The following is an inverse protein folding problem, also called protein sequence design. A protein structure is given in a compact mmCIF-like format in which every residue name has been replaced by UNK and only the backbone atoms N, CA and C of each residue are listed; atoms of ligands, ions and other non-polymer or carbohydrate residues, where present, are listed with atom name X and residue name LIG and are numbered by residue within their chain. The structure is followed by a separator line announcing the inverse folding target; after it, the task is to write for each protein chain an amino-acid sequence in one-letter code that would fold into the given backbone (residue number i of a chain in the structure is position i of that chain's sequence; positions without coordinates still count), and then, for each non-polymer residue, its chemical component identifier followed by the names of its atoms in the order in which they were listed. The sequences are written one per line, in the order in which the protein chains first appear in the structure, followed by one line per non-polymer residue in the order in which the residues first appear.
data_IF_066298916010
#
_entry.id   IF_066298916010
#
_cell.length_a   1.000
_cell.length_b   1.000
_cell.length_c   1.000
_cell.angle_alpha   90.00
_cell.angle_beta   90.00
_cell.angle_gamma   90.00
#
_symmetry.space_group_name_H-M   'P 1'
#
loop_
_entity.id
_entity.type
_entity.pdbx_description
1 polymer ?
#
# COMPACT_ATOMS: atom_id res chain seq x y z
N UNK A 1 -19.32 0.58 -11.42
CA UNK A 1 -18.46 -1.00 -11.07
C UNK A 1 -17.05 -0.13 -11.82
N UNK A 2 -16.23 0.17 -10.67
CA UNK A 2 -14.83 0.61 -10.92
C UNK A 2 -13.62 -0.84 -11.66
N UNK A 3 -13.18 -0.84 -12.42
CA UNK A 3 -12.70 -2.24 -13.17
C UNK A 3 -11.58 -2.32 -12.30
N UNK A 4 -11.40 -3.43 -11.75
CA UNK A 4 -10.30 -3.47 -10.70
C UNK A 4 -9.33 -2.90 -11.42
N UNK A 5 -7.84 -1.97 -10.50
CA UNK A 5 -6.66 -1.95 -11.16
C UNK A 5 -5.49 -2.93 -11.54
N UNK A 6 -6.19 -3.66 -12.77
CA UNK A 6 -4.91 -4.72 -13.07
C UNK A 6 -3.52 -4.28 -13.13
N UNK A 7 -3.01 -5.35 -12.12
CA UNK A 7 -1.04 -4.72 -12.60
C UNK A 7 -1.17 -6.06 -13.23
N UNK A 8 -0.31 -5.42 -14.03
CA UNK A 8 0.34 -6.45 -15.51
C UNK A 8 1.47 -7.00 -15.18
N UNK A 9 1.84 -7.93 -15.44
CA UNK A 9 3.01 -8.92 -15.37
C UNK A 9 4.54 -8.04 -15.16
N UNK A 10 4.49 -7.18 -15.99
CA UNK A 10 5.71 -6.19 -16.12
C UNK A 10 5.38 -5.16 -14.89
N UNK A 11 4.72 -4.92 -14.08
CA UNK A 11 3.97 -3.86 -12.97
C UNK A 11 3.65 -2.84 -13.62
N UNK A 12 3.07 -2.69 -14.39
CA UNK A 12 2.40 -1.75 -14.99
C UNK A 12 0.89 -1.37 -14.55
N UNK A 13 0.32 -0.30 -14.75
CA UNK A 13 -1.03 -0.52 -14.15
C UNK A 13 -1.39 0.91 -14.90
N UNK A 14 -2.73 1.14 -15.14
CA UNK A 14 -3.71 2.80 -15.07
C UNK A 14 -3.95 2.94 -14.37
N UNK A 15 -3.97 4.04 -13.87
CA UNK A 15 -4.84 4.99 -13.09
C UNK A 15 -5.24 6.13 -13.64
N UNK A 16 -6.54 6.81 -13.88
CA UNK A 16 -7.02 7.94 -14.10
C UNK A 16 -6.68 8.05 -16.01
N UNK A 17 -6.27 6.83 -16.69
CA UNK A 17 -5.87 7.05 -17.80
C UNK A 17 -4.15 7.48 -17.78
N UNK A 18 -3.73 7.39 -16.25
CA UNK A 18 -2.08 7.46 -16.24
C UNK A 18 -1.64 6.63 -16.45
N UNK A 19 -0.39 5.79 -16.93
CA UNK A 19 0.50 4.86 -16.85
C UNK A 19 1.41 4.87 -15.59
N UNK A 20 0.94 3.80 -14.42
CA UNK A 20 2.29 3.98 -13.42
C UNK A 20 2.96 2.50 -13.55
N UNK A 21 4.07 2.33 -13.24
CA UNK A 21 5.22 1.29 -13.22
C UNK A 21 5.47 1.26 -11.71
N UNK A 22 5.41 0.44 -11.15
CA UNK A 22 5.89 -0.46 -9.45
C UNK A 22 7.15 -0.30 -10.15
N UNK A 23 8.47 -0.07 -9.39
CA UNK A 23 9.75 0.06 -9.82
C UNK A 23 10.04 -1.75 -9.57
N UNK A 24 11.35 -2.19 -10.49
CA UNK A 24 12.12 -3.48 -9.96
C UNK A 24 13.23 -3.44 -9.37
N UNK A 25 13.68 -2.50 -8.89
CA UNK A 25 14.35 -1.79 -7.22
C UNK A 25 13.91 -0.86 -6.34
N UNK A 26 14.27 -1.24 -5.20
CA UNK A 26 13.66 -0.01 -4.67
C UNK A 26 15.31 0.38 -3.69
N UNK A 27 15.32 1.49 -3.01
CA UNK A 27 16.32 2.42 -1.84
C UNK A 27 15.92 1.43 -0.50
N UNK A 28 16.84 1.03 0.06
CA UNK A 28 16.37 0.76 1.67
C UNK A 28 15.69 1.91 2.18
N UNK A 29 15.25 3.12 2.02
CA UNK A 29 14.70 4.14 2.71
C UNK A 29 13.14 3.88 1.95
N UNK A 30 12.81 3.50 1.15
CA UNK A 30 11.88 3.36 0.27
C UNK A 30 11.13 2.20 0.87
N UNK A 31 11.75 1.33 0.97
CA UNK A 31 11.46 -0.54 1.61
C UNK A 31 11.47 -0.20 3.42
N UNK A 32 12.08 0.50 3.57
CA UNK A 32 12.12 1.14 5.08
C UNK A 32 10.54 1.44 5.39
N UNK A 33 10.46 2.84 5.02
CA UNK A 33 9.47 3.69 4.43
C UNK A 33 7.90 3.02 4.17
N UNK A 34 8.27 1.75 3.33
CA UNK A 34 6.95 0.96 3.42
C UNK A 34 6.45 -0.21 4.20
N UNK A 35 7.35 -0.51 4.75
CA UNK A 35 7.64 -1.18 5.64
C UNK A 35 6.70 -0.60 7.08
N UNK A 36 7.24 0.08 7.28
CA UNK A 36 6.70 1.36 8.91
C UNK A 36 5.47 1.79 8.47
N UNK A 37 4.98 2.16 6.88
CA UNK A 37 3.63 2.42 7.14
C UNK A 37 2.57 0.86 7.14
N UNK A 38 2.86 -0.14 7.07
CA UNK A 38 2.37 -1.28 7.09
C UNK A 38 2.16 -1.96 7.95
N UNK A 39 3.18 -1.55 9.34
CA UNK A 39 2.82 -1.85 10.88
C UNK A 39 1.57 -1.71 11.36
N UNK A 40 1.03 -2.65 12.09
CA UNK A 40 0.27 -2.98 13.12
C UNK A 40 0.33 -1.59 14.09
N UNK A 41 -0.75 -0.35 13.79
CA UNK A 41 -1.21 0.86 14.83
C UNK A 41 -1.05 -0.20 15.96
N UNK A 42 -0.06 -0.03 16.98
CA UNK A 42 0.40 -0.35 18.58
C UNK A 42 -1.16 0.25 19.09
N UNK A 43 -1.08 -0.51 19.96
CA UNK A 43 -2.44 -0.38 21.14
C UNK A 43 -1.54 0.08 22.16
N UNK A 44 -1.88 1.64 22.50
CA UNK A 44 -1.13 2.53 23.53
C UNK A 44 -1.46 2.20 24.89
N UNK A 45 -1.24 1.30 25.93
CA UNK A 45 -1.98 1.16 27.02
C UNK A 45 -2.17 2.21 28.02
N UNK A 46 -1.72 3.71 27.47
CA UNK A 46 -1.77 4.82 28.09
C UNK A 46 -2.05 6.06 27.06
N UNK A 47 -2.95 5.43 25.83
CA UNK A 47 -3.40 6.72 25.02
C UNK A 47 -4.79 6.29 24.96
N UNK A 48 -5.56 7.04 24.13
CA UNK A 48 -6.80 7.17 23.47
C UNK A 48 -6.60 6.26 22.93
N UNK A 49 -7.92 5.06 23.34
CA UNK A 49 -8.28 4.04 22.76
C UNK A 49 -9.35 4.53 21.39
N UNK A 50 -8.43 4.02 20.36
CA UNK A 50 -8.91 4.00 19.03
C UNK A 50 -9.69 3.38 18.97
N UNK A 51 -11.31 3.58 18.44
CA UNK A 51 -12.58 2.87 18.35
C UNK A 51 -12.00 2.09 17.08
N UNK A 52 -12.66 1.04 16.77
CA UNK A 52 -12.17 -0.16 15.74
C UNK A 52 -13.04 0.51 14.45
N UNK A 53 -13.56 1.74 14.47
CA UNK A 53 -13.82 2.42 12.83
C UNK A 53 -12.74 3.30 12.88
N UNK A 54 -12.02 3.91 14.07
CA UNK A 54 -10.98 4.83 13.41
C UNK A 54 -10.16 3.96 12.83
N UNK A 55 -9.71 3.04 14.06
CA UNK A 55 -8.41 1.86 13.48
C UNK A 55 -8.66 1.35 11.96
N UNK A 56 -9.82 0.96 11.29
CA UNK A 56 -9.64 0.63 10.20
C UNK A 56 -9.82 1.94 8.87
N UNK A 57 -10.06 3.17 9.31
CA UNK A 57 -9.72 3.91 8.81
C UNK A 57 -8.28 4.47 8.47
N UNK A 58 -7.63 4.14 9.41
CA UNK A 58 -6.08 4.83 9.70
C UNK A 58 -5.37 3.84 8.87
N UNK A 59 -5.87 2.33 9.12
CA UNK A 59 -5.48 1.10 7.82
C UNK A 59 -5.18 1.20 6.98
N UNK A 60 -6.91 1.83 6.56
CA UNK A 60 -6.71 2.20 4.95
C UNK A 60 -6.05 2.85 4.21
N UNK A 61 -5.99 4.32 5.50
CA UNK A 61 -4.83 5.64 4.92
C UNK A 61 -3.56 5.16 4.56
N UNK A 62 -3.02 4.66 5.69
CA UNK A 62 -1.63 3.79 5.46
C UNK A 62 -1.41 3.54 4.63
N UNK A 63 -2.33 2.14 4.50
CA UNK A 63 -2.25 0.88 2.73
C UNK A 63 -2.16 2.29 1.96
N UNK A 64 -2.36 2.93 1.65
CA UNK A 64 -2.39 3.96 0.25
C UNK A 64 -1.31 4.68 0.31
N UNK A 65 -1.05 4.99 1.36
CA UNK A 65 0.69 5.71 1.93
C UNK A 65 1.46 5.24 1.37
N UNK A 66 1.18 3.66 1.70
CA UNK A 66 2.39 2.70 1.45
C UNK A 66 2.99 2.67 0.05
N UNK A 67 1.90 2.53 -0.88
CA UNK A 67 2.38 2.88 -2.04
C UNK A 67 2.80 4.28 -2.79
N UNK A 68 2.43 5.28 -2.51
CA UNK A 68 2.90 6.37 -2.64
C UNK A 68 4.55 6.39 -2.45
N UNK A 69 5.04 6.08 -1.51
CA UNK A 69 6.41 5.86 -1.32
C UNK A 69 7.43 4.80 -1.60
N UNK A 70 6.79 3.98 -2.43
CA UNK A 70 7.81 2.70 -3.64
C UNK A 70 7.54 3.16 -4.77
N UNK A 71 6.19 4.21 -5.42
CA UNK A 71 5.42 3.83 -6.50
C UNK A 71 6.09 5.03 -7.03
N UNK A 72 7.45 5.58 -7.82
CA UNK A 72 7.73 7.12 -7.90
C UNK A 72 6.50 7.89 -9.58
N UNK A 73 6.26 9.07 -8.94
CA UNK A 73 4.98 9.88 -9.89
C UNK A 73 3.77 9.45 -9.05
N UNK A 74 3.15 8.89 -8.12
CA UNK A 74 1.87 8.57 -8.05
C UNK A 74 1.89 9.27 -6.74
N UNK A 75 1.12 10.17 -6.69
CA UNK A 75 0.88 11.63 -6.24
C UNK A 75 -0.65 11.01 -4.98
N UNK A 76 0.05 11.34 -3.90
CA UNK A 76 -1.09 10.69 -2.49
C UNK A 76 -2.18 11.24 -2.76
N UNK A 77 -2.82 12.73 -3.54
CA UNK A 77 -4.23 12.67 -4.14
C UNK A 77 -4.99 11.66 -5.21
N UNK A 78 -4.02 11.10 -5.64
CA UNK A 78 -4.50 9.78 -6.55
C UNK A 78 -4.80 8.82 -5.87
N UNK A 79 -3.91 8.44 -4.91
CA UNK A 79 -3.68 6.94 -4.39
C UNK A 79 -5.20 6.83 -3.11
N UNK A 80 -5.34 8.50 -2.80
CA UNK A 80 -6.45 8.41 -2.07
C UNK A 80 -8.01 8.03 -2.58
N UNK A 81 -8.28 8.13 -4.21
CA UNK A 81 -8.95 7.89 -4.75
C UNK A 81 -9.46 6.70 -5.22
N UNK A 82 -8.29 5.51 -4.77
CA UNK A 82 -8.24 4.40 -5.16
C UNK A 82 -8.97 3.85 -4.64
N UNK A 83 -10.17 2.56 -4.89
CA UNK A 83 -10.67 1.89 -4.19
C UNK A 83 -9.98 1.09 -3.42
N UNK A 84 -10.67 0.52 -1.87
CA UNK A 84 -9.70 -0.69 -1.15
C UNK A 84 -9.21 -1.83 -1.60
N UNK A 85 -10.17 -2.65 -2.89
CA UNK A 85 -9.71 -3.16 -3.77
C UNK A 85 -8.80 -3.19 -4.68
N UNK A 86 -8.92 -1.73 -5.45
CA UNK A 86 -8.00 -1.60 -6.15
C UNK A 86 -6.23 -1.86 -4.99
N UNK A 87 -6.31 -0.91 -3.87
CA UNK A 87 -5.22 -0.77 -3.18
C UNK A 87 -4.46 -2.47 -2.93
N UNK A 88 -5.42 -2.65 -2.41
CA UNK A 88 -5.14 -4.48 -2.33
C UNK A 88 -4.46 -5.06 -2.95
N UNK A 89 -5.52 -5.12 -4.55
CA UNK A 89 -4.75 -6.35 -5.35
C UNK A 89 -3.18 -5.29 -6.08
N UNK A 90 -3.07 -4.00 -5.58
CA UNK A 90 -1.12 -3.99 -6.09
C UNK A 90 -0.75 -4.21 -5.07
N UNK A 91 -0.87 -3.89 -4.10
CA UNK A 91 -0.03 -4.74 -2.65
C UNK A 91 0.13 -6.12 -3.25
N UNK A 92 -0.83 -7.30 -3.04
CA UNK A 92 -0.46 -8.87 -3.03
C UNK A 92 0.38 -8.56 -4.26
N UNK A 93 -0.20 -7.80 -5.98
CA UNK A 93 1.02 -7.76 -6.81
C UNK A 93 2.25 -7.80 -6.27
N UNK A 94 2.87 -6.75 -5.49
CA UNK A 94 3.85 -6.06 -4.68
C UNK A 94 4.91 -7.89 -3.97
N UNK A 95 3.40 -8.20 -2.91
CA UNK A 95 4.30 -9.14 -2.20
C UNK A 95 4.27 -10.44 -2.87
N UNK A 96 4.01 -11.04 -4.25
CA UNK A 96 4.37 -11.90 -4.87
C UNK A 96 5.38 -11.41 -5.76
N UNK A 97 5.60 -10.70 -6.37
CA UNK A 97 6.93 -10.23 -7.11
C UNK A 97 7.81 -8.88 -6.80
N UNK A 98 7.71 -8.40 -5.52
CA UNK A 98 9.02 -7.90 -4.77
C UNK A 98 9.35 -8.17 -3.54
N UNK A 99 9.57 -9.62 -3.18
CA UNK A 99 9.74 -9.85 -2.24
C UNK A 99 10.35 -8.78 -1.30
N UNK A 100 11.18 -8.46 -1.73
CA UNK A 100 12.23 -7.84 -0.66
C UNK A 100 11.55 -6.46 0.13
N UNK A 101 10.12 -6.23 -0.34
CA UNK A 101 9.43 -5.00 0.04
C UNK A 101 8.52 -5.62 1.28
N UNK A 102 8.49 -6.95 1.07
CA UNK A 102 7.88 -7.63 2.04
C UNK A 102 7.95 -8.84 3.01
N UNK A 103 9.45 -9.08 2.56
CA UNK A 103 9.92 -10.41 3.77
C UNK A 103 10.12 -10.21 4.93
N UNK A 104 10.28 -9.06 6.02
CA UNK A 104 9.75 -9.18 6.96
C UNK A 104 8.89 -8.14 7.27
N UNK A 105 7.39 -8.36 6.73
CA UNK A 105 6.17 -8.47 7.21
C UNK A 105 5.60 -9.47 7.78
N UNK A 106 4.81 -9.71 8.67
CA UNK A 106 4.46 -11.01 8.84
C UNK A 106 2.40 -10.19 8.39
N UNK A 107 2.41 -10.04 7.18
CA UNK A 107 1.12 -9.77 6.60
C UNK A 107 -0.34 -11.01 6.79
N UNK A 108 -0.66 -10.87 8.12
CA UNK A 108 -1.60 -11.30 8.39
C UNK A 108 -2.77 -10.58 7.51
N UNK A 109 -3.73 -11.28 6.53
CA UNK A 109 -4.03 -10.68 5.72
C UNK A 109 -5.54 -11.71 6.79
N UNK A 110 -6.07 -11.03 7.25
CA UNK A 110 -7.47 -11.08 8.01
C UNK A 110 -8.59 -10.90 6.73
#
# INVERSE_FOLDING_TARGET
MSKATQVKPDGTFVLRGRTHRIPKTFSDRQIHSFRTLLEPIPDSPSGPTMSPRLRRKQRDYLLRRSLAAVIPGLPLPHVEKLTLSQVKAIHEWIARNRPELVADLELQVD
#
